data_IF_814676545073
#
_entry.id   IF_814676545073
#
_cell.length_a   1.000
_cell.length_b   1.000
_cell.length_c   1.000
_cell.angle_alpha   90.00
_cell.angle_beta   90.00
_cell.angle_gamma   90.00
#
_symmetry.space_group_name_H-M   'P 1'
#
loop_
_entity.id
_entity.type
_entity.pdbx_description
1 polymer ?
#
# COMPACT_ATOMS: atom_id res chain seq x y z
N UNK A 1 49.07 15.86 -3.53
CA UNK A 1 49.96 14.18 -3.17
C UNK A 1 51.03 14.34 -2.37
N UNK A 2 51.72 13.90 -1.76
CA UNK A 2 52.70 14.35 -1.46
C UNK A 2 53.67 13.27 -1.87
N UNK A 3 54.51 13.92 -2.65
CA UNK A 3 55.69 13.03 -3.31
C UNK A 3 56.06 11.71 -2.95
N UNK A 4 56.65 11.62 -1.50
CA UNK A 4 56.60 10.16 -1.20
C UNK A 4 55.74 8.97 -1.58
N UNK A 5 54.69 9.61 -1.37
CA UNK A 5 53.79 8.18 -1.94
C UNK A 5 53.45 7.84 -3.53
N UNK A 6 54.21 8.66 -4.27
CA UNK A 6 54.37 8.74 -6.02
C UNK A 6 56.09 7.86 -5.63
N UNK A 7 57.34 8.48 -5.37
CA UNK A 7 58.33 7.63 -5.28
C UNK A 7 58.07 6.04 -4.59
N UNK A 8 57.53 6.00 -3.46
CA UNK A 8 57.28 4.54 -3.25
C UNK A 8 56.85 3.55 -4.63
N UNK A 9 55.80 3.96 -5.35
CA UNK A 9 54.99 3.57 -5.96
C UNK A 9 55.80 3.17 -7.18
N UNK A 10 56.54 4.31 -7.55
CA UNK A 10 57.47 3.78 -8.51
C UNK A 10 58.83 2.81 -8.17
N UNK A 11 59.24 2.79 -6.75
CA UNK A 11 60.30 1.72 -6.56
C UNK A 11 59.48 0.28 -6.64
N UNK A 12 58.33 0.06 -6.17
CA UNK A 12 58.06 -1.11 -6.57
C UNK A 12 57.63 -1.41 -7.90
N UNK A 13 57.14 -0.90 -9.15
CA UNK A 13 57.01 -0.77 -9.88
C UNK A 13 58.10 -1.02 -11.11
N UNK A 14 59.60 -0.62 -10.35
CA UNK A 14 60.82 -0.71 -11.11
C UNK A 14 61.33 -2.45 -10.40
N UNK A 15 61.25 -2.53 -9.07
CA UNK A 15 61.25 -3.73 -8.71
C UNK A 15 60.19 -5.06 -9.19
N UNK A 16 59.02 -4.84 -9.64
CA UNK A 16 58.51 -5.69 -10.43
C UNK A 16 59.17 -5.67 -12.03
N UNK A 17 59.63 -5.10 -12.32
CA UNK A 17 60.20 -4.97 -13.86
C UNK A 17 61.57 -5.45 -13.63
N UNK A 18 62.42 -5.43 -12.60
CA UNK A 18 63.39 -6.15 -12.62
C UNK A 18 63.54 -7.53 -12.43
N UNK A 19 62.29 -8.14 -11.18
CA UNK A 19 62.25 -9.22 -11.68
C UNK A 19 61.39 -9.99 -12.34
N UNK A 20 60.31 -9.34 -13.17
CA UNK A 20 59.84 -10.52 -14.25
C UNK A 20 61.36 -10.00 -15.70
N UNK A 21 62.02 -9.06 -15.50
CA UNK A 21 63.03 -9.10 -16.45
C UNK A 21 64.09 -10.08 -15.93
N UNK A 22 64.56 -10.51 -14.86
CA UNK A 22 65.41 -12.20 -14.57
C UNK A 22 64.58 -12.89 -14.63
N UNK A 23 63.34 -13.33 -14.98
CA UNK A 23 62.75 -14.37 -15.28
C UNK A 23 62.46 -14.42 -16.77
N UNK A 24 62.23 -14.17 -17.24
CA UNK A 24 62.63 -13.47 -18.98
C UNK A 24 64.40 -14.13 -19.38
N UNK A 25 64.99 -13.47 -18.86
CA UNK A 25 66.30 -13.69 -18.85
C UNK A 25 67.12 -15.25 -18.68
N UNK A 26 66.19 -15.75 -17.76
CA UNK A 26 66.54 -16.92 -17.27
C UNK A 26 66.00 -17.97 -17.99
N UNK A 27 64.82 -17.77 -18.95
CA UNK A 27 64.36 -18.42 -19.76
C UNK A 27 62.57 -19.28 -19.09
N UNK A 28 62.82 -18.70 -17.64
CA UNK A 28 61.38 -18.94 -16.67
C UNK A 28 60.06 -18.90 -17.17
N UNK A 29 59.97 -17.50 -18.33
CA UNK A 29 58.59 -17.04 -18.38
C UNK A 29 57.97 -17.85 -19.79
N UNK A 30 57.66 -19.00 -20.05
CA UNK A 30 56.85 -19.90 -20.74
C UNK A 30 56.46 -18.87 -21.97
N UNK A 31 57.11 -19.04 -23.33
CA UNK A 31 56.54 -18.30 -24.66
C UNK A 31 55.16 -18.31 -24.91
N UNK A 32 54.71 -19.42 -24.79
CA UNK A 32 52.90 -19.59 -24.63
C UNK A 32 52.22 -20.54 -22.76
N UNK A 33 52.01 -19.27 -22.64
CA UNK A 33 51.78 -19.76 -21.12
C UNK A 33 50.46 -20.75 -21.32
N UNK A 34 49.54 -20.26 -22.30
CA UNK A 34 48.47 -21.52 -22.45
C UNK A 34 48.50 -22.67 -22.33
N UNK A 35 49.81 -23.07 -23.51
CA UNK A 35 49.91 -24.47 -23.93
C UNK A 35 50.66 -24.98 -22.30
N UNK A 36 51.61 -23.97 -21.66
CA UNK A 36 51.85 -24.63 -20.32
C UNK A 36 50.78 -25.43 -19.55
N UNK A 37 49.93 -24.76 -19.59
CA UNK A 37 48.31 -24.89 -18.81
C UNK A 37 47.78 -25.89 -18.87
N UNK A 38 47.48 -25.74 -20.07
CA UNK A 38 46.60 -27.20 -20.97
C UNK A 38 47.60 -28.66 -20.75
N UNK A 39 48.89 -28.66 -20.43
CA UNK A 39 50.28 -29.59 -20.74
C UNK A 39 50.24 -29.80 -18.98
N UNK A 40 49.73 -29.15 -18.24
CA UNK A 40 50.06 -29.46 -16.69
C UNK A 40 48.90 -30.89 -16.52
N UNK A 41 49.36 -31.91 -15.95
CA UNK A 41 48.95 -33.10 -15.53
C UNK A 41 47.34 -32.60 -14.95
N UNK A 42 46.40 -32.70 -15.46
CA UNK A 42 45.02 -32.65 -14.56
C UNK A 42 44.53 -32.74 -13.72
N UNK A 43 45.07 -32.75 -12.14
CA UNK A 43 44.52 -33.45 -11.21
C UNK A 43 43.30 -33.94 -11.94
N UNK A 44 43.34 -35.27 -11.51
CA UNK A 44 42.12 -36.58 -11.42
C UNK A 44 41.15 -35.76 -10.40
N UNK A 45 39.87 -35.54 -10.56
CA UNK A 45 39.50 -34.70 -9.77
C UNK A 45 38.47 -36.27 -9.55
N UNK A 46 37.80 -36.60 -8.47
CA UNK A 46 36.68 -37.68 -8.69
C UNK A 46 35.77 -37.03 -9.69
N UNK A 47 35.01 -38.55 -10.44
CA UNK A 47 34.27 -37.99 -11.54
C UNK A 47 32.90 -37.10 -11.01
N UNK A 48 32.37 -36.36 -11.40
CA UNK A 48 31.02 -35.41 -10.76
C UNK A 48 29.83 -36.43 -10.41
N UNK A 49 30.22 -36.29 -8.82
CA UNK A 49 28.60 -36.88 -8.21
C UNK A 49 27.79 -36.79 -9.08
N UNK A 50 27.12 -38.44 -9.88
CA UNK A 50 25.70 -37.74 -10.07
C UNK A 50 24.67 -36.79 -9.04
N UNK A 51 24.09 -36.02 -9.54
CA UNK A 51 23.35 -35.34 -8.58
C UNK A 51 22.22 -36.86 -8.57
N UNK A 52 21.86 -36.97 -7.37
CA UNK A 52 21.36 -38.18 -6.87
C UNK A 52 20.48 -36.94 -6.37
N UNK A 53 18.94 -37.04 -7.77
CA UNK A 53 17.73 -36.76 -7.65
C UNK A 53 16.95 -37.81 -6.93
N UNK A 54 16.65 -37.82 -5.63
CA UNK A 54 15.56 -38.47 -4.74
C UNK A 54 15.06 -39.02 -5.89
N UNK A 55 14.78 -40.50 -5.80
CA UNK A 55 13.41 -40.99 -6.82
C UNK A 55 12.18 -41.00 -6.49
N UNK A 56 11.87 -40.42 -5.33
CA UNK A 56 10.62 -40.27 -4.84
C UNK A 56 10.39 -38.36 -4.43
N UNK A 57 9.38 -37.76 -5.62
CA UNK A 57 8.49 -36.47 -5.34
C UNK A 57 7.37 -36.26 -4.10
N UNK A 58 6.94 -37.22 -3.58
CA UNK A 58 6.00 -37.74 -2.29
C UNK A 58 6.18 -37.02 -1.23
N UNK A 59 7.32 -36.82 -0.76
CA UNK A 59 8.00 -36.63 0.75
C UNK A 59 7.86 -34.99 0.64
N UNK A 60 7.36 -34.53 -0.73
CA UNK A 60 6.86 -32.64 -0.50
C UNK A 60 5.82 -32.78 -0.55
N UNK A 61 5.48 -32.34 1.14
CA UNK A 61 3.78 -32.39 1.34
C UNK A 61 3.53 -30.86 0.69
N UNK A 62 2.80 -30.88 -0.97
CA UNK A 62 2.22 -30.18 -1.83
C UNK A 62 0.61 -29.72 -0.85
N UNK A 63 0.64 -29.70 0.70
CA UNK A 63 -1.03 -29.62 0.99
C UNK A 63 -1.05 -27.76 1.26
N UNK A 64 0.11 -27.03 1.50
CA UNK A 64 -0.32 -26.15 1.65
C UNK A 64 0.12 -25.16 0.74
N UNK A 65 0.15 -25.47 -1.01
CA UNK A 65 0.09 -24.83 -2.10
C UNK A 65 -1.48 -25.22 -2.37
N UNK A 66 -2.05 -26.19 -2.09
CA UNK A 66 -3.91 -26.80 -2.49
C UNK A 66 -4.97 -25.66 -1.21
N UNK A 67 -4.22 -25.43 -0.19
CA UNK A 67 -4.94 -24.68 1.23
C UNK A 67 -5.46 -23.02 0.83
N UNK A 68 -6.47 -22.88 1.47
CA UNK A 68 -6.79 -21.51 1.20
C UNK A 68 -6.18 -20.32 2.16
N UNK A 69 -6.10 -19.07 2.25
CA UNK A 69 -4.92 -18.18 2.56
C UNK A 69 -5.06 -18.41 4.12
N UNK A 70 -4.09 -18.60 4.60
CA UNK A 70 -4.14 -18.59 6.35
C UNK A 70 -4.52 -17.53 6.92
N UNK A 71 -5.10 -18.40 8.07
CA UNK A 71 -6.27 -17.13 8.99
C UNK A 71 -4.96 -16.35 9.39
N UNK A 72 -5.48 -15.25 10.32
CA UNK A 72 -4.22 -14.11 10.75
C UNK A 72 -3.71 -14.87 12.24
N UNK A 73 -4.33 -15.54 12.57
CA UNK A 73 -3.90 -16.44 13.79
C UNK A 73 -3.32 -17.16 13.65
N UNK A 74 -3.38 -18.42 12.88
CA UNK A 74 -2.51 -19.23 12.21
C UNK A 74 -1.34 -18.87 11.36
N UNK A 75 -1.12 -18.14 11.44
CA UNK A 75 0.04 -17.15 10.34
C UNK A 75 1.02 -16.36 11.33
N UNK A 76 0.42 -15.93 12.80
CA UNK A 76 0.93 -15.24 13.84
C UNK A 76 1.74 -17.12 14.73
N UNK A 77 0.75 -17.58 14.51
CA UNK A 77 1.14 -19.18 15.36
C UNK A 77 2.41 -19.93 14.54
N UNK A 78 2.49 -19.93 13.29
CA UNK A 78 3.68 -20.43 12.57
C UNK A 78 4.86 -19.86 12.34
N UNK A 79 4.67 -18.36 12.12
CA UNK A 79 5.65 -17.12 12.22
C UNK A 79 6.34 -17.47 14.08
N UNK A 80 5.39 -17.61 14.70
CA UNK A 80 6.46 -18.06 16.04
C UNK A 80 7.01 -19.27 16.73
N UNK A 81 6.78 -19.94 15.80
CA UNK A 81 6.91 -21.79 16.23
C UNK A 81 8.22 -21.62 14.86
N UNK A 82 7.91 -21.25 13.62
CA UNK A 82 9.70 -20.65 12.58
C UNK A 82 10.66 -20.14 13.43
N UNK A 83 10.46 -19.29 13.63
CA UNK A 83 11.63 -17.92 14.57
C UNK A 83 11.65 -18.80 15.98
N UNK A 84 11.02 -19.69 16.58
CA UNK A 84 11.46 -20.02 17.70
C UNK A 84 12.40 -20.89 17.36
N UNK A 85 12.55 -22.03 16.56
CA UNK A 85 12.91 -23.21 16.09
C UNK A 85 14.57 -22.46 14.97
N UNK A 86 14.25 -21.32 14.78
CA UNK A 86 15.21 -20.81 14.08
C UNK A 86 16.07 -20.24 15.29
N UNK A 87 15.96 -19.78 16.48
CA UNK A 87 16.38 -19.16 17.34
C UNK A 87 17.38 -20.27 18.17
N UNK A 88 16.57 -21.63 18.69
CA UNK A 88 17.03 -22.82 19.22
C UNK A 88 18.22 -23.68 18.64
N UNK A 89 18.43 -23.26 17.43
CA UNK A 89 19.43 -24.01 16.76
C UNK A 89 21.18 -22.85 16.97
N UNK A 90 21.19 -22.21 17.91
CA UNK A 90 22.03 -21.69 18.06
C UNK A 90 23.39 -21.07 16.76
N UNK A 91 22.71 -21.40 15.52
CA UNK A 91 23.52 -21.05 14.56
C UNK A 91 23.64 -19.35 14.34
N UNK A 92 24.53 -18.79 15.21
CA UNK A 92 24.80 -17.23 15.27
C UNK A 92 24.61 -16.47 14.50
N UNK A 93 23.22 -15.65 14.73
CA UNK A 93 23.08 -14.65 14.00
C UNK A 93 23.17 -14.01 12.83
N UNK A 94 22.48 -15.12 12.07
CA UNK A 94 23.16 -15.10 10.29
C UNK A 94 22.29 -14.45 9.71
N UNK A 95 22.81 -13.99 8.76
CA UNK A 95 21.95 -13.18 7.60
C UNK A 95 20.82 -13.44 7.57
N UNK A 96 20.74 -14.67 7.61
CA UNK A 96 19.67 -15.47 6.85
C UNK A 96 18.71 -15.31 7.91
N UNK A 97 19.15 -15.63 9.54
CA UNK A 97 17.83 -15.15 10.34
C UNK A 97 17.33 -14.27 10.43
N UNK A 98 18.03 -13.25 10.69
CA UNK A 98 17.34 -11.63 10.55
C UNK A 98 16.66 -11.61 9.24
N UNK A 99 17.23 -12.07 8.07
CA UNK A 99 16.77 -12.33 6.89
C UNK A 99 15.16 -12.86 7.40
N UNK A 100 14.46 -14.04 7.47
CA UNK A 100 13.82 -14.68 7.85
C UNK A 100 12.70 -13.94 8.65
N UNK A 101 13.24 -13.57 10.22
CA UNK A 101 12.45 -12.38 10.81
C UNK A 101 11.86 -11.26 9.82
N UNK A 102 12.75 -10.66 9.23
CA UNK A 102 11.86 -9.86 8.52
C UNK A 102 11.07 -9.82 7.93
N UNK A 103 11.09 -11.04 6.87
CA UNK A 103 10.08 -11.34 6.11
C UNK A 103 8.74 -12.45 6.65
N UNK A 104 8.89 -12.61 8.19
CA UNK A 104 7.66 -13.25 9.14
C UNK A 104 7.25 -11.86 9.50
N UNK A 105 7.64 -10.80 9.77
CA UNK A 105 7.49 -9.23 10.52
C UNK A 105 6.48 -8.91 8.85
N UNK A 106 6.91 -8.35 7.86
CA UNK A 106 5.85 -8.07 6.49
C UNK A 106 5.27 -8.53 6.02
N UNK A 107 5.31 -10.18 6.42
CA UNK A 107 3.88 -11.27 5.80
C UNK A 107 2.87 -10.31 7.42
N UNK A 108 3.44 -10.48 8.48
CA UNK A 108 2.15 -10.16 9.24
C UNK A 108 1.91 -8.76 8.87
N UNK A 109 2.41 -7.72 8.36
CA UNK A 109 1.75 -6.44 8.50
C UNK A 109 1.17 -6.79 7.05
N UNK A 110 1.41 -7.09 5.98
CA UNK A 110 0.35 -7.21 5.42
C UNK A 110 -0.29 -8.02 5.34
N UNK A 111 -0.47 -8.77 6.26
CA UNK A 111 -1.70 -9.43 6.54
C UNK A 111 -2.83 -8.51 7.09
N UNK A 112 -1.91 -8.06 7.79
CA UNK A 112 -3.14 -6.86 8.81
C UNK A 112 -3.40 -5.98 7.77
N UNK A 113 -2.90 -5.43 6.82
CA UNK A 113 -3.06 -4.60 6.18
C UNK A 113 -4.16 -4.46 5.21
N UNK A 114 -4.36 -6.13 4.77
CA UNK A 114 -5.49 -7.12 4.23
C UNK A 114 -6.70 -7.31 4.84
N UNK A 115 -6.27 -7.58 6.21
CA UNK A 115 -7.88 -7.68 6.68
C UNK A 115 -8.61 -6.54 7.00
N UNK A 116 -7.60 -4.92 7.17
CA UNK A 116 -8.44 -3.62 7.44
C UNK A 116 -8.78 -3.08 5.91
N UNK A 117 -7.94 -3.67 4.83
CA UNK A 117 -8.67 -3.09 3.37
C UNK A 117 -9.91 -4.15 3.14
N UNK A 118 -9.98 -5.59 3.36
CA UNK A 118 -11.34 -6.05 3.24
C UNK A 118 -12.46 -5.64 4.38
N UNK A 119 -12.40 -5.03 5.40
CA UNK A 119 -13.56 -4.44 5.87
C UNK A 119 -14.00 -3.33 5.74
N UNK A 120 -12.98 -2.46 5.63
CA UNK A 120 -13.19 -0.73 4.53
C UNK A 120 -14.00 -1.04 3.50
N UNK A 121 -13.59 -1.77 2.70
CA UNK A 121 -14.49 -2.96 0.89
C UNK A 121 -15.66 -2.95 1.78
N UNK A 122 -15.84 -3.98 2.91
CA UNK A 122 -17.31 -4.10 3.40
C UNK A 122 -17.85 -3.63 3.26
N UNK A 123 -17.55 -2.38 4.55
CA UNK A 123 -18.39 -1.18 4.86
C UNK A 123 -18.45 -0.47 4.01
N UNK A 124 -17.99 0.20 2.73
CA UNK A 124 -17.70 0.72 1.85
C UNK A 124 -18.95 -0.02 0.73
N UNK A 125 -19.08 -1.23 0.56
CA UNK A 125 -20.66 -1.91 -0.21
C UNK A 125 -21.64 -1.55 0.38
N UNK A 126 -21.39 -2.02 1.99
CA UNK A 126 -22.75 -1.90 2.26
C UNK A 126 -23.23 -0.24 2.77
N UNK A 127 -22.31 0.37 2.52
CA UNK A 127 -22.81 2.11 2.49
C UNK A 127 -23.66 2.20 0.95
N UNK A 128 -22.95 1.59 0.12
CA UNK A 128 -23.27 1.62 -1.14
C UNK A 128 -24.85 1.16 -1.54
N UNK A 129 -25.09 -0.15 -0.62
CA UNK A 129 -26.02 -0.54 -1.03
C UNK A 129 -27.44 0.10 -0.33
N UNK A 130 -27.06 0.46 0.73
CA UNK A 130 -27.93 1.39 1.56
C UNK A 130 -28.54 2.88 1.04
N UNK A 131 -27.19 3.15 0.45
CA UNK A 131 -27.51 4.61 -1.08
C UNK A 131 -28.07 3.71 -2.39
N UNK A 132 -28.12 3.10 -2.74
CA UNK A 132 -28.34 2.39 -3.86
C UNK A 132 -30.20 2.34 -3.47
N UNK A 133 -30.45 1.83 -1.80
CA UNK A 133 -31.92 1.48 -2.08
C UNK A 133 -32.75 2.74 -1.68
N UNK A 134 -32.11 4.05 -1.24
CA UNK A 134 -32.53 5.45 -0.73
C UNK A 134 -32.32 5.81 -2.33
N UNK A 135 -32.82 5.66 -3.52
CA UNK A 135 -33.34 6.14 -4.60
C UNK A 135 -34.14 6.81 -4.86
N UNK A 136 -34.97 7.25 -3.56
CA UNK A 136 -36.33 7.92 -3.75
C UNK A 136 -35.84 10.10 -3.68
N UNK A 137 -34.60 10.29 -4.42
CA UNK A 137 -34.17 11.31 -4.09
C UNK A 137 -33.89 12.66 -4.66
N UNK A 138 -35.60 12.58 -5.00
CA UNK A 138 -36.68 13.47 -5.36
C UNK A 138 -37.74 13.45 -4.92
N UNK A 139 -38.42 13.60 -3.57
CA UNK A 139 -39.82 13.55 -4.04
C UNK A 139 -40.38 14.37 -4.86
N UNK A 140 -41.00 13.40 -5.50
CA UNK A 140 -41.94 14.09 -6.71
C UNK A 140 -43.33 15.08 -6.30
N UNK A 141 -43.52 16.39 -6.28
CA UNK A 141 -44.75 16.51 -5.27
C UNK A 141 -45.71 16.92 -6.61
N UNK A 142 -46.93 15.91 -6.53
CA UNK A 142 -47.68 16.31 -7.72
C UNK A 142 -49.26 16.71 -6.80
N UNK A 143 -49.77 17.85 -7.67
CA UNK A 143 -50.76 18.99 -7.08
C UNK A 143 -50.50 19.12 -5.54
N UNK A 144 -49.83 19.60 -4.73
CA UNK A 144 -49.59 19.56 -3.49
C UNK A 144 -48.75 18.43 -2.18
N UNK A 145 -48.93 17.26 -2.87
CA UNK A 145 -49.07 15.88 -2.04
C UNK A 145 -47.58 15.43 -2.29
N UNK A 146 -46.87 14.94 -1.49
CA UNK A 146 -45.58 14.04 -1.87
C UNK A 146 -46.16 12.30 -1.78
N UNK A 147 -45.36 12.29 -3.40
CA UNK A 147 -45.51 10.58 -3.48
C UNK A 147 -44.53 9.67 -3.80
N UNK A 148 -44.25 8.68 -2.79
CA UNK A 148 -43.63 7.83 -2.47
C UNK A 148 -43.14 6.67 -3.25
N UNK A 149 -44.65 6.22 -3.71
CA UNK A 149 -44.35 4.80 -4.73
C UNK A 149 -44.94 5.13 -6.37
N UNK A 150 -44.31 4.50 -7.15
CA UNK A 150 -44.61 4.76 -8.87
C UNK A 150 -46.15 4.14 -8.93
N UNK A 151 -46.55 3.23 -7.97
CA UNK A 151 -47.80 2.94 -8.15
C UNK A 151 -48.98 3.84 -7.39
N UNK A 152 -48.56 4.82 -6.44
CA UNK A 152 -48.64 5.84 -5.75
C UNK A 152 -48.83 7.08 -7.40
N UNK A 153 -47.82 7.06 -7.50
CA UNK A 153 -47.67 8.43 -9.20
C UNK A 153 -48.70 7.78 -10.21
N UNK A 154 -48.82 6.36 -10.23
CA UNK A 154 -49.91 5.76 -11.75
C UNK A 154 -51.23 6.37 -11.24
N UNK A 155 -51.52 6.08 -10.09
CA UNK A 155 -52.70 5.83 -9.45
C UNK A 155 -53.06 7.88 -9.14
N UNK A 156 -52.25 8.45 -9.13
CA UNK A 156 -52.30 10.30 -8.93
C UNK A 156 -52.78 10.55 -10.67
N UNK A 157 -52.00 10.11 -11.49
CA UNK A 157 -51.65 10.08 -12.72
C UNK A 157 -53.48 9.96 -13.22
N UNK A 158 -53.88 8.98 -13.38
CA UNK A 158 -55.49 8.18 -13.52
C UNK A 158 -56.43 8.80 -13.21
N UNK A 159 -56.39 9.46 -11.74
CA UNK A 159 -57.39 10.12 -11.02
C UNK A 159 -57.26 11.34 -11.78
N UNK A 160 -55.82 12.08 -11.92
CA UNK A 160 -55.93 13.57 -12.66
C UNK A 160 -56.47 13.43 -13.99
N UNK A 161 -56.23 12.15 -15.00
CA UNK A 161 -56.86 11.98 -15.89
C UNK A 161 -58.81 12.18 -15.66
N UNK A 162 -58.90 11.12 -15.26
CA UNK A 162 -60.51 11.03 -14.53
C UNK A 162 -60.96 12.05 -14.35
N UNK A 163 -60.50 13.45 -13.51
CA UNK A 163 -60.62 14.98 -13.47
C UNK A 163 -60.48 15.57 -14.29
N UNK A 164 -61.09 15.99 -15.23
CA UNK A 164 -60.69 17.39 -16.57
C UNK A 164 -60.84 18.13 -15.76
N UNK A 165 -59.54 18.72 -15.56
CA UNK A 165 -59.53 20.18 -15.14
C UNK A 165 -59.82 21.02 -16.07
N UNK A 166 -60.68 22.22 -15.54
CA UNK A 166 -61.41 22.92 -15.88
C UNK A 166 -60.57 23.71 -17.08
N UNK A 167 -60.71 23.79 -18.17
CA UNK A 167 -59.81 24.65 -18.67
C UNK A 167 -59.89 26.15 -18.56
N UNK A 168 -58.89 26.39 -18.06
CA UNK A 168 -58.50 27.87 -17.46
C UNK A 168 -59.06 28.47 -18.55
N UNK A 169 -60.09 29.79 -18.30
CA UNK A 169 -60.46 30.93 -19.06
C UNK A 169 -59.21 31.45 -19.24
N UNK A 170 -58.69 31.97 -20.79
CA UNK A 170 -57.57 32.75 -20.85
C UNK A 170 -58.29 34.09 -20.73
N UNK A 171 -58.01 35.00 -19.50
CA UNK A 171 -58.42 35.92 -19.01
C UNK A 171 -57.33 36.51 -18.21
N UNK A 172 -56.76 37.73 -18.49
CA UNK A 172 -55.46 38.18 -17.90
C UNK A 172 -55.71 38.38 -16.53
N UNK A 173 -54.65 38.13 -15.95
CA UNK A 173 -54.17 38.04 -14.74
C UNK A 173 -54.53 39.07 -13.52
N UNK A 174 -55.42 38.93 -12.94
CA UNK A 174 -56.13 39.88 -11.89
C UNK A 174 -55.00 39.97 -10.64
N UNK A 175 -54.20 40.85 -10.36
CA UNK A 175 -53.71 41.48 -9.27
C UNK A 175 -54.51 41.02 -7.95
N UNK A 176 -54.02 40.08 -7.21
CA UNK A 176 -54.60 39.96 -5.81
C UNK A 176 -53.65 40.43 -5.68
N UNK A 177 -54.36 41.44 -3.88
CA UNK A 177 -53.22 42.49 -2.92
C UNK A 177 -53.01 41.21 -1.92
N UNK A 178 -52.16 41.21 -2.03
CA UNK A 178 -51.20 40.42 -0.71
C UNK A 178 -51.58 41.17 0.73
N UNK A 179 -52.54 40.61 1.10
CA UNK A 179 -52.97 40.73 2.68
C UNK A 179 -51.99 40.05 3.69
N UNK A 180 -51.34 41.29 4.19
CA UNK A 180 -50.10 41.46 5.07
C UNK A 180 -51.17 41.32 6.64
N UNK A 181 -50.37 39.85 7.25
CA UNK A 181 -51.05 39.98 8.11
C UNK A 181 -50.03 39.16 8.98
N UNK A 182 -49.48 40.40 10.15
CA UNK A 182 -48.52 40.83 11.01
C UNK A 182 -48.66 39.67 12.15
N UNK A 183 -47.92 39.51 12.96
CA UNK A 183 -48.17 38.73 14.60
C UNK A 183 -47.45 37.23 14.68
N UNK A 184 -46.51 36.96 15.41
CA UNK A 184 -46.53 37.61 16.95
C UNK A 184 -44.90 37.34 17.12
N UNK A 185 -44.78 38.42 17.66
CA UNK A 185 -43.01 37.96 18.59
C UNK A 185 -43.50 37.61 19.89
N UNK A 186 -42.58 35.91 19.86
CA UNK A 186 -42.74 36.01 21.24
C UNK A 186 -41.34 35.65 21.80
N UNK A 187 -40.28 36.77 22.60
CA UNK A 187 -38.42 36.59 22.77
C UNK A 187 -39.08 35.74 24.49
N UNK A 188 -38.20 34.54 24.46
CA UNK A 188 -37.68 34.37 26.03
C UNK A 188 -36.61 33.63 25.97
N UNK A 189 -35.54 34.31 25.89
CA UNK A 189 -34.18 34.02 26.43
C UNK A 189 -34.67 33.05 27.91
N UNK A 190 -33.78 32.00 27.94
CA UNK A 190 -32.16 32.05 27.89
C UNK A 190 -31.51 30.60 28.45
N UNK A 191 -30.49 30.42 28.44
CA UNK A 191 -29.63 29.33 28.50
C UNK A 191 -29.80 28.02 29.26
N UNK A 192 -28.68 27.23 28.80
CA UNK A 192 -27.37 26.31 29.49
C UNK A 192 -27.33 24.67 28.80
N UNK A 193 -26.47 24.02 28.59
CA UNK A 193 -25.36 24.49 28.67
C UNK A 193 -24.50 23.61 27.39
N UNK A 194 -23.16 23.75 27.26
CA UNK A 194 -21.99 23.05 26.90
C UNK A 194 -21.80 21.61 25.75
N UNK A 195 -20.90 20.96 25.26
CA UNK A 195 -19.87 21.77 24.65
C UNK A 195 -18.67 21.19 23.55
N UNK A 196 -18.91 21.96 22.19
CA UNK A 196 -17.76 21.28 21.12
C UNK A 196 -16.98 22.25 20.95
N UNK A 197 -15.95 21.71 21.14
CA UNK A 197 -14.58 22.34 21.33
C UNK A 197 -14.17 21.80 19.71
N UNK A 198 -14.04 23.10 18.71
CA UNK A 198 -13.64 22.84 17.34
C UNK A 198 -11.84 22.88 17.86
N UNK A 199 -11.01 21.87 17.55
CA UNK A 199 -9.68 21.91 16.88
C UNK A 199 -9.68 22.71 15.49
N UNK A 200 -8.58 23.54 16.10
CA UNK A 200 -7.62 24.21 14.58
C UNK A 200 -6.81 23.30 14.39
N UNK A 201 -6.32 23.31 12.53
CA UNK A 201 -5.55 22.78 11.91
C UNK A 201 -4.56 23.71 11.86
N UNK A 202 -3.32 23.85 12.84
CA UNK A 202 -2.02 24.85 12.60
C UNK A 202 -1.06 23.69 11.64
N UNK A 203 -1.63 24.48 10.42
CA UNK A 203 -0.35 24.30 9.60
C UNK A 203 1.26 25.66 9.16
N UNK A 204 1.51 25.68 9.58
CA UNK A 204 3.26 27.03 9.76
C UNK A 204 3.39 26.39 8.18
N UNK A 205 3.55 27.47 7.23
CA UNK A 205 4.28 27.82 6.02
C UNK A 205 5.30 29.15 6.74
N UNK A 206 6.14 29.24 6.11
CA UNK A 206 7.32 29.52 6.48
C UNK A 206 7.78 31.37 5.84
N UNK A 207 7.69 32.10 6.66
CA UNK A 207 8.34 33.43 6.42
C UNK A 207 10.08 33.60 6.41
N UNK A 208 10.79 34.06 5.68
CA UNK A 208 12.11 34.12 5.90
C UNK A 208 12.35 35.42 6.59
N UNK A 209 12.54 36.04 7.84
CA UNK A 209 13.31 37.22 8.15
C UNK A 209 14.92 37.37 7.96
N UNK A 210 15.45 38.55 7.08
CA UNK A 210 17.12 38.63 7.07
C UNK A 210 16.78 39.59 8.33
N UNK A 211 17.96 38.99 9.52
CA UNK A 211 18.50 40.15 10.30
C UNK A 211 20.09 40.12 9.81
N UNK A 212 19.91 41.95 10.13
CA UNK A 212 20.83 42.74 9.76
C UNK A 212 21.96 42.43 11.01
N UNK A 213 22.59 42.40 11.45
CA UNK A 213 24.30 42.45 12.63
C UNK A 213 24.31 43.73 11.72
N UNK A 214 24.82 44.84 13.08
CA UNK A 214 25.85 45.89 12.75
C UNK A 214 26.54 45.80 14.00
N UNK A 215 27.62 45.69 13.50
CA UNK A 215 28.87 46.13 14.14
C UNK A 215 28.78 47.25 15.23
#
# INVERSE_FOLDING_TARGET
MPKRLIDTLEQEYNEYNDLISGWKGAGLNPFSPRQVLNNLPTPLLPPPSTPNTPANPEDLDLSLLNSSSPNDIELRQANKVLNSALSANNLLTSPVQRYAKRITHQIESLNAENAILRKELQEYKELLETRKKRKNGKRIKLKGEFVFSTEEVLKIIEEAEQTPLPKRRHGRPSKRQIDQVEEEMEEEEDNDSSVGSVIVVDHPVACRTRSNRKI
#
